data_IF_411182120251
#
_entry.id   IF_411182120251
#
_cell.length_a   1.000
_cell.length_b   1.000
_cell.length_c   1.000
_cell.angle_alpha   90.00
_cell.angle_beta   90.00
_cell.angle_gamma   90.00
#
_symmetry.space_group_name_H-M   'P 1'
#
loop_
_entity.id
_entity.type
_entity.pdbx_description
1 polymer ?
#
# COMPACT_ATOMS: atom_id res chain seq x y z
N UNK A 1 16.03 -24.87 -10.54
CA UNK A 1 15.17 -24.23 -9.79
C UNK A 1 15.51 -22.30 -10.28
N UNK A 2 14.31 -22.30 -10.02
CA UNK A 2 14.09 -20.72 -10.74
C UNK A 2 14.82 -19.71 -9.67
N UNK A 3 15.50 -18.65 -10.35
CA UNK A 3 15.89 -18.09 -9.71
C UNK A 3 15.21 -16.91 -9.02
N UNK A 4 15.52 -16.71 -7.61
CA UNK A 4 14.57 -15.74 -6.72
C UNK A 4 15.19 -14.41 -6.66
N UNK A 5 14.51 -13.47 -7.50
CA UNK A 5 15.18 -11.74 -7.86
C UNK A 5 14.26 -10.57 -7.31
N UNK A 6 13.51 -11.14 -6.64
CA UNK A 6 12.31 -10.35 -5.41
C UNK A 6 12.50 -10.24 -4.32
N UNK A 7 13.23 -8.44 -4.32
CA UNK A 7 14.27 -8.20 -2.92
C UNK A 7 12.51 -7.07 -2.27
N UNK A 8 12.87 -7.12 -1.08
CA UNK A 8 11.55 -6.37 -0.49
C UNK A 8 11.67 -4.60 -1.37
N UNK A 9 12.95 -4.28 -1.13
CA UNK A 9 12.87 -2.98 -2.71
C UNK A 9 12.13 -2.68 -3.40
N UNK A 10 12.02 -4.00 -4.20
CA UNK A 10 11.48 -4.22 -5.57
C UNK A 10 9.92 -3.85 -5.19
N UNK A 11 9.49 -4.88 -4.63
CA UNK A 11 8.26 -4.94 -3.75
C UNK A 11 7.85 -3.49 -3.53
N UNK A 12 7.80 -2.66 -2.84
CA UNK A 12 7.98 -1.44 -2.18
C UNK A 12 7.88 -0.56 -3.60
N UNK A 13 9.01 -0.47 -4.04
CA UNK A 13 8.97 0.21 -5.40
C UNK A 13 7.13 0.08 -6.57
N UNK A 14 7.24 -1.23 -6.63
CA UNK A 14 6.19 -1.93 -7.72
C UNK A 14 4.80 -1.41 -6.55
N UNK A 15 5.03 -1.01 -5.53
CA UNK A 15 4.00 -0.32 -4.60
C UNK A 15 3.87 0.90 -4.29
N UNK A 16 4.97 1.77 -4.02
CA UNK A 16 4.73 3.11 -4.21
C UNK A 16 4.24 3.55 -5.68
N UNK A 17 4.81 2.89 -6.72
CA UNK A 17 4.24 3.24 -8.10
C UNK A 17 2.89 3.10 -8.73
N UNK A 18 1.53 2.07 -7.54
CA UNK A 18 0.70 2.10 -7.72
C UNK A 18 0.43 0.65 -8.81
N UNK A 19 1.40 0.03 -9.23
CA UNK A 19 1.39 -1.51 -10.55
C UNK A 19 0.06 -1.81 -9.97
N UNK A 20 -0.83 -2.29 -10.70
CA UNK A 20 -1.38 -3.75 -10.71
C UNK A 20 -0.55 -4.63 -10.76
N UNK A 21 -1.26 -5.82 -10.72
CA UNK A 21 -0.28 -7.28 -10.92
C UNK A 21 -0.66 -7.52 -11.76
N UNK A 22 -1.24 -6.86 -12.89
CA UNK A 22 -0.83 -7.18 -14.56
C UNK A 22 0.44 -6.21 -14.91
N UNK A 23 0.44 -4.96 -14.84
CA UNK A 23 1.67 -4.11 -15.35
C UNK A 23 2.87 -4.51 -14.60
N UNK A 24 2.72 -4.71 -13.13
CA UNK A 24 3.86 -5.38 -12.26
C UNK A 24 4.72 -6.93 -13.15
N UNK A 25 3.77 -7.15 -13.75
CA UNK A 25 4.11 -8.62 -14.35
C UNK A 25 4.68 -8.29 -15.83
N UNK A 26 4.19 -7.19 -16.70
CA UNK A 26 4.33 -6.95 -17.95
C UNK A 26 6.12 -5.71 -18.19
N UNK A 27 6.30 -5.51 -17.07
CA UNK A 27 7.10 -4.36 -16.78
C UNK A 27 8.51 -5.64 -16.29
N UNK A 28 7.79 -5.98 -15.58
CA UNK A 28 9.35 -7.08 -15.29
C UNK A 28 9.91 -7.99 -15.94
N UNK A 29 8.98 -8.30 -16.98
CA UNK A 29 9.12 -9.58 -18.26
C UNK A 29 9.36 -8.89 -19.78
N UNK A 30 9.54 -7.14 -19.12
CA UNK A 30 9.67 -6.74 -20.42
C UNK A 30 11.32 -6.07 -20.22
N UNK A 31 11.46 -5.95 -18.75
CA UNK A 31 12.86 -5.51 -18.04
C UNK A 31 13.96 -6.70 -18.12
N UNK A 32 13.30 -8.02 -17.90
CA UNK A 32 14.33 -8.64 -18.42
C UNK A 32 14.47 -9.60 -19.45
N UNK A 33 13.97 -9.58 -20.39
CA UNK A 33 13.63 -9.64 -21.45
C UNK A 33 15.21 -8.66 -22.51
N UNK A 34 15.12 -7.32 -22.05
CA UNK A 34 15.79 -6.34 -22.01
C UNK A 34 17.32 -5.86 -21.38
N UNK A 35 17.52 -7.04 -20.45
CA UNK A 35 18.64 -7.33 -19.53
C UNK A 35 19.26 -8.77 -20.76
N UNK A 36 18.62 -9.52 -22.07
CA UNK A 36 19.13 -10.62 -22.52
C UNK A 36 19.20 -11.87 -21.64
N UNK A 37 17.61 -11.79 -20.24
CA UNK A 37 17.84 -12.68 -19.42
C UNK A 37 16.40 -13.59 -20.01
N UNK A 38 16.86 -14.83 -19.56
CA UNK A 38 15.61 -15.97 -19.83
C UNK A 38 14.37 -15.42 -18.81
N UNK A 39 13.31 -15.19 -19.62
CA UNK A 39 12.37 -15.11 -18.32
C UNK A 39 12.03 -16.36 -17.44
N UNK A 40 12.23 -17.49 -18.13
CA UNK A 40 11.24 -18.99 -17.98
C UNK A 40 12.30 -19.18 -16.29
N UNK A 41 13.48 -18.79 -16.43
CA UNK A 41 14.78 -18.71 -15.12
C UNK A 41 14.03 -17.90 -14.02
N UNK A 42 12.65 -17.00 -13.87
CA UNK A 42 12.41 -16.06 -13.16
C UNK A 42 11.05 -16.15 -11.94
N UNK A 43 10.27 -16.78 -11.12
CA UNK A 43 8.96 -16.68 -11.03
C UNK A 43 8.01 -15.44 -11.59
N UNK A 44 8.06 -14.83 -12.50
CA UNK A 44 7.57 -13.28 -12.77
C UNK A 44 5.67 -13.95 -13.16
N UNK A 45 5.22 -15.16 -12.63
CA UNK A 45 4.06 -15.45 -12.71
C UNK A 45 2.74 -14.49 -11.67
N UNK A 46 1.65 -14.16 -12.18
CA UNK A 46 0.75 -13.32 -11.38
C UNK A 46 0.94 -13.97 -10.19
N UNK A 47 0.52 -15.30 -9.62
CA UNK A 47 0.57 -15.83 -8.00
C UNK A 47 1.52 -15.68 -7.49
N UNK A 48 2.76 -15.69 -8.41
CA UNK A 48 3.97 -15.30 -7.49
C UNK A 48 4.47 -13.60 -6.69
N UNK A 49 4.46 -13.01 -7.63
CA UNK A 49 3.91 -11.50 -7.40
C UNK A 49 3.27 -11.62 -6.26
N UNK A 50 1.84 -12.03 -6.22
CA UNK A 50 0.67 -11.42 -5.56
C UNK A 50 1.38 -12.58 -3.88
N UNK A 51 1.75 -13.69 -4.03
CA UNK A 51 2.48 -14.50 -3.01
C UNK A 51 3.21 -13.28 -2.20
N UNK A 52 4.35 -12.67 -2.86
CA UNK A 52 5.49 -11.79 -2.01
C UNK A 52 4.71 -10.78 -2.22
N UNK A 53 3.62 -9.75 -2.30
CA UNK A 53 3.39 -8.44 -2.48
C UNK A 53 2.62 -8.93 -0.71
N UNK A 54 2.01 -10.15 -0.38
CA UNK A 54 0.97 -10.51 0.97
C UNK A 54 1.94 -10.44 1.70
N UNK A 55 3.17 -11.49 1.38
CA UNK A 55 4.21 -11.79 2.42
C UNK A 55 4.74 -10.07 3.09
N UNK A 56 5.05 -9.63 1.94
CA UNK A 56 5.93 -8.62 2.54
C UNK A 56 4.84 -7.00 2.80
N UNK A 57 3.66 -7.09 2.68
CA UNK A 57 3.11 -6.30 3.15
C UNK A 57 2.26 -6.65 5.00
N UNK A 58 2.78 -8.51 5.06
CA UNK A 58 2.49 -9.10 6.16
C UNK A 58 3.34 -8.70 7.10
N UNK A 59 5.15 -8.87 6.96
CA UNK A 59 6.04 -7.99 7.41
C UNK A 59 5.79 -7.00 7.55
N UNK A 60 5.50 -5.79 6.86
CA UNK A 60 5.53 -4.81 7.07
C UNK A 60 4.64 -4.19 8.22
N UNK A 61 3.65 -5.23 8.46
CA UNK A 61 1.89 -4.50 9.42
C UNK A 61 2.81 -5.53 10.63
N UNK A 62 3.66 -6.59 10.86
CA UNK A 62 4.35 -6.96 11.62
C UNK A 62 5.10 -6.30 12.37
N UNK A 63 6.67 -5.70 11.70
CA UNK A 63 7.28 -4.45 11.73
C UNK A 63 6.23 -3.49 12.73
N UNK A 64 5.33 -2.69 11.79
CA UNK A 64 4.02 -2.15 12.46
C UNK A 64 4.10 -2.03 14.01
N UNK A 65 3.41 -3.41 13.94
CA UNK A 65 2.95 -3.97 15.08
C UNK A 65 3.66 -3.88 16.42
N UNK A 66 5.07 -4.71 16.08
CA UNK A 66 6.27 -4.64 16.77
C UNK A 66 6.88 -2.93 17.78
N UNK A 67 6.92 -2.27 16.65
CA UNK A 67 7.33 -0.67 16.71
C UNK A 67 6.37 -0.33 17.44
N UNK A 68 5.51 -0.32 17.29
CA UNK A 68 4.53 0.09 18.14
C UNK A 68 3.96 -0.20 19.18
N UNK A 69 4.19 -1.90 19.92
CA UNK A 69 3.97 -2.54 20.90
C UNK A 69 5.66 -2.15 21.62
N UNK A 70 6.59 -1.98 21.47
CA UNK A 70 7.64 -1.33 21.54
C UNK A 70 8.17 -0.20 22.07
N UNK A 71 7.26 1.02 21.83
CA UNK A 71 7.43 2.12 21.73
C UNK A 71 5.65 2.82 22.62
N UNK A 72 4.95 1.91 22.76
CA UNK A 72 3.55 2.49 23.00
C UNK A 72 4.11 2.98 24.96
N UNK A 73 3.19 3.91 24.96
CA UNK A 73 2.08 4.20 26.57
C UNK A 73 1.07 3.73 26.31
N UNK A 74 0.39 3.05 27.20
CA UNK A 74 -0.47 2.54 27.59
C UNK A 74 -1.79 1.94 27.04
N UNK A 75 -1.96 3.10 26.26
CA UNK A 75 -3.53 3.03 25.06
C UNK A 75 -3.49 4.74 24.05
N UNK A 76 -3.32 4.38 22.94
CA UNK A 76 -3.54 5.15 21.30
C UNK A 76 -5.11 4.93 20.95
N UNK A 77 -5.72 5.98 21.08
CA UNK A 77 -7.30 6.33 20.37
C UNK A 77 -6.59 6.42 19.01
N UNK A 78 -7.67 5.61 18.18
CA UNK A 78 -7.67 6.13 16.45
C UNK A 78 -9.09 6.26 16.80
N UNK A 79 -9.05 8.03 15.97
CA UNK A 79 -10.25 8.73 15.79
C UNK A 79 -9.79 8.31 13.74
N UNK A 80 -11.21 8.11 13.39
CA UNK A 80 -12.38 8.04 12.47
C UNK A 80 -13.53 8.72 12.23
N UNK A 81 -13.40 9.57 11.52
CA UNK A 81 -14.62 10.44 11.14
C UNK A 81 -14.77 10.64 10.09
N UNK A 82 -16.07 11.02 9.10
CA UNK A 82 -16.54 11.17 7.80
C UNK A 82 -16.30 12.44 7.33
N UNK A 83 -15.21 13.23 7.37
CA UNK A 83 -15.31 15.02 7.63
C UNK A 83 -15.14 14.17 5.84
N UNK A 84 -16.16 15.23 5.09
CA UNK A 84 -16.49 16.05 3.75
C UNK A 84 -15.34 16.85 3.67
N UNK A 85 -14.73 16.65 2.93
CA UNK A 85 -13.66 18.07 2.88
C UNK A 85 -13.84 18.40 1.36
N UNK A 86 -13.40 19.83 1.22
CA UNK A 86 -13.89 20.51 -0.20
C UNK A 86 -12.43 20.21 -1.11
N UNK A 87 -12.31 19.56 -1.86
CA UNK A 87 -11.72 19.22 -3.03
C UNK A 87 -10.60 20.81 -3.30
N UNK A 88 -9.22 20.54 -2.99
CA UNK A 88 -8.33 21.81 -3.58
C UNK A 88 -8.59 22.36 -4.87
N UNK A 89 -9.04 21.24 -5.80
CA UNK A 89 -9.42 22.29 -7.09
C UNK A 89 -10.91 22.09 -7.34
N UNK A 90 -10.67 23.30 -7.57
CA UNK A 90 -12.45 24.00 -7.08
C UNK A 90 -13.41 23.71 -8.73
N UNK A 91 -13.52 22.64 -9.02
CA UNK A 91 -14.38 22.62 -10.12
C UNK A 91 -15.17 21.62 -10.33
N UNK A 92 -15.13 20.07 -9.69
CA UNK A 92 -15.67 18.60 -9.68
C UNK A 92 -15.77 18.27 -8.54
N UNK A 93 -16.66 18.00 -7.49
CA UNK A 93 -17.75 17.45 -6.59
C UNK A 93 -16.79 16.75 -5.14
N UNK A 94 -18.14 17.33 -3.98
CA UNK A 94 -17.37 17.24 -2.79
C UNK A 94 -16.93 15.74 -2.98
N UNK A 95 -15.17 16.04 -2.36
CA UNK A 95 -14.91 14.59 -2.11
C UNK A 95 -14.62 14.10 -0.81
N UNK A 96 -15.54 12.83 -0.17
CA UNK A 96 -15.44 12.37 0.75
C UNK A 96 -14.09 11.73 1.16
N UNK A 97 -13.33 12.15 2.19
CA UNK A 97 -12.52 12.41 2.53
C UNK A 97 -12.23 11.55 4.18
N UNK A 98 -10.90 10.40 4.39
CA UNK A 98 -11.67 9.74 5.54
C UNK A 98 -10.04 9.99 6.53
N UNK A 99 -10.70 11.33 7.29
CA UNK A 99 -9.13 11.31 8.20
C UNK A 99 -8.88 10.38 9.30
N UNK A 100 -7.64 9.89 8.80
CA UNK A 100 -7.54 8.46 10.32
C UNK A 100 -6.47 9.28 11.05
N UNK A 101 -6.79 9.65 12.15
CA UNK A 101 -5.97 10.36 13.09
C UNK A 101 -5.76 9.61 14.41
N UNK A 102 -4.47 9.42 15.66
CA UNK A 102 -3.96 8.78 16.02
C UNK A 102 -4.07 9.68 17.39
N UNK A 103 -4.53 9.51 18.35
CA UNK A 103 -4.07 10.59 20.07
C UNK A 103 -3.93 9.69 20.99
N UNK A 104 -2.55 10.36 21.68
CA UNK A 104 -1.95 9.74 22.85
C UNK A 104 -2.00 10.74 24.02
N UNK A 105 -2.26 10.86 24.21
CA UNK A 105 -2.17 11.30 25.81
C UNK A 105 -2.80 12.95 25.01
N UNK A 106 -1.80 14.15 24.87
CA UNK A 106 -2.40 15.16 24.80
C UNK A 106 -1.61 15.56 23.21
N UNK A 107 -1.42 14.65 22.68
CA UNK A 107 -0.93 14.51 21.56
C UNK A 107 -1.75 14.14 20.09
N UNK A 108 -2.11 14.78 18.85
CA UNK A 108 -3.03 14.15 18.11
C UNK A 108 -2.06 14.17 16.72
N UNK A 109 -2.01 13.18 15.75
CA UNK A 109 -1.07 13.36 14.91
C UNK A 109 -2.06 12.68 13.63
N UNK A 110 -2.13 13.32 12.72
CA UNK A 110 -3.02 12.41 11.32
C UNK A 110 -1.82 12.07 10.56
N UNK A 111 -2.53 10.56 10.28
CA UNK A 111 -1.95 9.65 9.52
C UNK A 111 -1.88 9.01 8.15
N UNK A 112 -3.27 9.37 7.97
CA UNK A 112 -3.76 9.34 6.61
C UNK A 112 -4.86 10.16 6.18
N UNK A 113 -5.43 10.74 4.93
CA UNK A 113 -6.46 11.17 4.56
C UNK A 113 -6.67 10.79 3.13
N UNK A 114 -7.22 9.03 2.90
CA UNK A 114 -7.43 8.10 1.86
C UNK A 114 -8.55 9.04 1.24
N UNK A 115 -9.16 9.23 0.14
CA UNK A 115 -10.01 9.85 -0.74
C UNK A 115 -10.84 8.52 -0.80
N UNK A 116 -11.85 8.79 -0.97
CA UNK A 116 -13.31 7.66 -1.00
C UNK A 116 -13.83 7.78 -2.12
N UNK A 117 -13.53 6.75 -3.04
CA UNK A 117 -14.66 6.54 -4.16
C UNK A 117 -16.08 6.65 -3.77
N UNK A 118 -17.00 7.43 -4.75
CA UNK A 118 -18.08 7.56 -4.13
C UNK A 118 -18.99 6.45 -3.39
N UNK A 119 -19.39 5.93 -2.70
CA UNK A 119 -20.23 4.66 -1.83
C UNK A 119 -21.61 5.36 -3.02
N UNK A 120 -21.71 4.22 -3.93
CA UNK A 120 -22.94 4.03 -4.46
C UNK A 120 -23.76 2.88 -3.73
N UNK A 121 -23.96 3.45 -2.44
CA UNK A 121 -25.00 2.57 -2.01
C UNK A 121 -26.44 2.66 -2.55
N UNK A 122 -26.87 2.04 -3.21
CA UNK A 122 -28.35 1.71 -3.73
C UNK A 122 -28.96 1.63 -2.41
N UNK A 123 -29.60 2.15 -2.00
CA UNK A 123 -31.05 2.51 -0.85
C UNK A 123 -31.92 1.06 -1.92
#
# INVERSE_FOLDING_TARGET
MRKDFITPKLVATLDRCELSMRDSVFILEATIDALGCNTDEFPISKSSIQRIRTEKLKEHAENIRIDFQNKVPDVVTLHWDLKLLPALRARKSKEERFPIVISYGLKEQLIAVPRMDKYAGKE
#
